data_IF_984496588465
#
_entry.id   IF_984496588465
#
_cell.length_a   1.000
_cell.length_b   1.000
_cell.length_c   1.000
_cell.angle_alpha   90.00
_cell.angle_beta   90.00
_cell.angle_gamma   90.00
#
_symmetry.space_group_name_H-M   'P 1'
#
loop_
_entity.id
_entity.type
_entity.pdbx_description
1 polymer ?
#
# COMPACT_ATOMS: atom_id res chain seq x y z
N UNK A 1 -3.67 32.39 5.31
CA UNK A 1 -3.18 32.00 4.42
C UNK A 1 -3.46 30.76 3.99
N UNK A 2 -4.11 29.79 4.45
CA UNK A 2 -4.23 28.81 4.20
C UNK A 2 -5.66 29.03 2.97
N UNK A 3 -6.69 29.76 3.29
CA UNK A 3 -8.22 30.23 2.07
C UNK A 3 -7.14 30.81 0.84
N UNK A 4 -5.80 32.05 0.96
CA UNK A 4 -5.70 32.69 -0.12
C UNK A 4 -4.55 31.37 -0.97
N UNK A 5 -4.20 30.34 -0.11
CA UNK A 5 -3.76 29.25 -1.20
C UNK A 5 -4.68 28.88 -1.84
N UNK A 6 -5.58 27.96 -0.66
CA UNK A 6 -6.65 27.13 -1.71
C UNK A 6 -7.38 28.05 -3.04
N UNK A 7 -7.90 29.36 -2.44
CA UNK A 7 -8.24 30.02 -3.47
C UNK A 7 -7.78 30.12 -4.39
N UNK A 8 -6.04 30.36 -4.78
CA UNK A 8 -5.05 30.35 -5.96
C UNK A 8 -5.18 29.23 -6.46
N UNK A 9 -5.12 27.84 -6.25
CA UNK A 9 -5.31 26.74 -6.62
C UNK A 9 -6.47 26.60 -6.89
N UNK A 10 -7.66 26.39 -6.81
CA UNK A 10 -9.11 26.68 -7.18
C UNK A 10 -8.94 27.55 -8.63
N UNK A 11 -8.31 28.64 -8.39
CA UNK A 11 -8.83 29.82 -9.71
C UNK A 11 -7.74 28.82 -11.11
N UNK A 12 -6.52 28.93 -10.24
CA UNK A 12 -5.58 27.86 -11.25
C UNK A 12 -6.12 26.47 -12.18
N UNK A 13 -7.09 25.79 -11.45
CA UNK A 13 -7.42 24.46 -11.83
C UNK A 13 -8.87 25.04 -12.83
N UNK A 14 -9.65 25.98 -12.54
CA UNK A 14 -10.80 26.23 -13.14
C UNK A 14 -10.30 26.91 -14.97
N UNK A 15 -9.26 27.42 -14.32
CA UNK A 15 -8.55 28.22 -15.64
C UNK A 15 -7.93 27.28 -16.94
N UNK A 16 -7.84 25.78 -16.40
CA UNK A 16 -7.01 24.60 -16.84
C UNK A 16 -8.57 23.68 -17.13
N UNK A 17 -9.67 23.72 -16.83
CA UNK A 17 -10.62 23.06 -17.14
C UNK A 17 -10.75 22.02 -16.13
N UNK A 18 -10.00 21.90 -15.03
CA UNK A 18 -9.62 21.21 -14.30
C UNK A 18 -10.98 20.96 -13.09
N UNK A 19 -11.49 19.84 -12.97
CA UNK A 19 -12.62 19.74 -11.69
C UNK A 19 -12.02 18.77 -10.60
N UNK A 20 -11.49 19.63 -9.74
CA UNK A 20 -11.12 19.00 -8.09
C UNK A 20 -11.44 19.41 -7.22
N UNK A 21 -10.85 18.41 -6.35
CA UNK A 21 -11.89 18.82 -4.58
C UNK A 21 -10.60 19.10 -3.98
N UNK A 22 -10.11 20.72 -3.65
CA UNK A 22 -9.38 20.68 -3.09
C UNK A 22 -9.76 20.41 -1.17
N UNK A 23 -8.99 20.04 -0.12
CA UNK A 23 -9.43 19.72 1.26
C UNK A 23 -8.14 20.93 2.06
N UNK A 24 -8.37 21.30 2.89
CA UNK A 24 -6.95 21.92 3.50
C UNK A 24 -6.84 21.19 4.69
N UNK A 25 -5.17 19.82 4.62
CA UNK A 25 -4.92 19.36 5.56
C UNK A 25 -4.34 19.92 6.80
N UNK A 26 -4.17 20.11 8.01
CA UNK A 26 -3.41 20.42 9.73
C UNK A 26 -3.35 18.88 9.98
N UNK A 27 -1.98 19.05 9.99
CA UNK A 27 -1.08 17.81 10.78
C UNK A 27 -1.73 17.92 11.99
N UNK A 28 -1.98 16.53 12.68
CA UNK A 28 -2.43 16.42 14.06
C UNK A 28 -1.09 16.68 15.05
N UNK A 29 -1.18 17.23 16.43
CA UNK A 29 -0.44 18.38 16.91
C UNK A 29 0.58 17.02 17.25
N UNK A 30 0.91 15.78 17.96
CA UNK A 30 0.62 14.77 18.20
C UNK A 30 2.08 14.16 16.73
N UNK A 31 1.82 14.27 15.83
CA UNK A 31 2.80 14.11 14.67
C UNK A 31 3.96 15.25 14.60
N UNK A 32 3.36 16.40 14.51
CA UNK A 32 3.94 17.49 14.74
C UNK A 32 5.59 17.27 16.02
N UNK A 33 4.77 16.50 16.71
CA UNK A 33 6.05 16.79 18.14
C UNK A 33 7.20 15.47 18.35
N UNK A 34 6.42 13.81 17.51
CA UNK A 34 7.11 13.35 17.26
C UNK A 34 8.39 13.46 16.23
N UNK A 35 7.99 14.12 14.98
CA UNK A 35 8.74 15.18 14.12
C UNK A 35 9.35 15.75 14.58
N UNK A 36 9.38 16.51 15.40
CA UNK A 36 10.20 17.64 16.27
C UNK A 36 11.59 16.67 17.19
N UNK A 37 10.83 15.86 18.06
CA UNK A 37 11.96 14.98 18.74
C UNK A 37 12.45 14.04 17.76
N UNK A 38 11.91 13.66 16.80
CA UNK A 38 12.80 12.19 15.84
C UNK A 38 13.67 13.13 15.01
N UNK A 39 14.15 14.09 14.34
CA UNK A 39 14.65 14.94 14.05
C UNK A 39 15.37 16.09 14.65
N UNK A 40 15.20 16.43 15.81
CA UNK A 40 15.50 17.17 16.27
C UNK A 40 15.45 18.73 15.93
N UNK A 41 14.18 18.83 15.33
CA UNK A 41 13.68 20.06 14.58
C UNK A 41 13.15 21.20 15.40
N UNK A 42 13.42 22.46 15.57
CA UNK A 42 12.71 23.84 16.60
C UNK A 42 11.31 24.12 15.89
N UNK A 43 10.47 24.51 16.44
CA UNK A 43 8.92 24.36 16.50
C UNK A 43 9.23 25.24 15.22
N UNK A 44 9.95 26.44 14.96
CA UNK A 44 10.12 27.21 13.92
C UNK A 44 10.92 26.34 12.59
N UNK A 45 10.96 24.97 13.02
CA UNK A 45 11.33 24.30 11.77
C UNK A 45 10.56 23.25 10.89
N UNK A 46 9.02 23.04 12.10
CA UNK A 46 8.04 22.45 11.40
C UNK A 46 7.45 23.28 10.40
N UNK A 47 8.08 23.46 8.62
CA UNK A 47 7.37 24.08 7.68
C UNK A 47 5.92 23.60 7.40
N UNK A 48 5.89 22.08 7.92
CA UNK A 48 4.94 20.79 7.20
C UNK A 48 3.79 21.21 8.04
N UNK A 49 3.30 22.16 8.50
CA UNK A 49 1.68 22.42 9.10
C UNK A 49 1.02 22.33 8.48
N UNK A 50 1.14 23.05 7.55
CA UNK A 50 -0.01 23.40 5.80
C UNK A 50 0.20 22.42 5.25
N UNK A 51 -0.75 21.41 4.77
CA UNK A 51 -0.75 20.62 3.64
C UNK A 51 -1.81 21.14 2.82
N UNK A 52 -2.22 20.56 1.40
CA UNK A 52 -3.27 20.77 0.72
C UNK A 52 -3.55 19.10 0.39
N UNK A 53 -4.83 18.29 0.35
CA UNK A 53 -5.00 17.32 -0.52
C UNK A 53 -6.31 17.76 -1.84
N UNK A 54 -5.70 17.45 -2.72
CA UNK A 54 -6.13 17.73 -4.10
C UNK A 54 -6.94 16.31 -4.48
N UNK A 55 -8.10 15.96 -4.63
CA UNK A 55 -8.84 14.95 -4.97
C UNK A 55 -9.29 14.84 -6.25
N UNK A 56 -8.89 14.43 -7.28
CA UNK A 56 -9.35 14.60 -8.96
C UNK A 56 -10.17 13.14 -9.02
N UNK A 57 -10.82 13.13 -10.34
CA UNK A 57 -11.17 11.81 -10.95
C UNK A 57 -10.04 10.80 -11.80
N UNK A 58 -9.49 10.97 -12.37
CA UNK A 58 -8.52 10.00 -13.12
C UNK A 58 -6.76 10.65 -12.64
N UNK A 59 -5.85 9.63 -13.37
CA UNK A 59 -4.76 9.54 -12.74
C UNK A 59 -3.47 10.98 -13.80
N UNK A 60 -4.31 10.50 -15.01
CA UNK A 60 -3.41 11.91 -15.79
C UNK A 60 -3.93 13.21 -15.79
N UNK A 61 -5.13 13.49 -14.81
CA UNK A 61 -5.83 14.82 -14.38
C UNK A 61 -5.10 14.78 -13.18
N UNK A 62 -4.40 13.96 -11.85
CA UNK A 62 -3.27 13.92 -11.20
C UNK A 62 -2.28 14.92 -11.56
N UNK A 63 -1.28 14.04 -12.45
CA UNK A 63 -0.49 14.65 -13.37
C UNK A 63 -0.76 16.23 -14.15
N UNK A 64 -1.72 16.78 -14.51
CA UNK A 64 -1.88 18.28 -14.98
C UNK A 64 -2.32 19.25 -13.67
N UNK A 65 -2.78 18.47 -12.88
CA UNK A 65 -2.75 19.26 -11.25
C UNK A 65 -1.36 19.80 -11.10
N UNK A 66 -0.52 18.59 -11.07
CA UNK A 66 0.71 18.72 -10.24
C UNK A 66 1.92 19.87 -11.44
N UNK A 67 1.11 20.12 -12.96
CA UNK A 67 1.70 21.04 -13.70
C UNK A 67 1.37 22.48 -13.31
N UNK A 68 0.12 22.49 -12.88
CA UNK A 68 -0.59 23.78 -12.08
C UNK A 68 0.29 24.09 -10.76
N UNK A 69 -0.08 23.16 -10.07
CA UNK A 69 0.80 23.77 -8.64
C UNK A 69 2.22 24.00 -9.04
N UNK A 70 3.05 23.73 -9.64
CA UNK A 70 4.35 24.08 -9.81
C UNK A 70 4.43 25.37 -11.06
N UNK A 71 3.40 25.44 -11.42
CA UNK A 71 3.49 26.68 -12.31
C UNK A 71 2.99 27.59 -11.41
N UNK A 72 2.21 27.45 -9.93
CA UNK A 72 1.86 28.71 -9.45
C UNK A 72 2.90 28.92 -8.50
N UNK A 73 3.42 27.69 -8.03
CA UNK A 73 4.39 27.60 -6.97
C UNK A 73 5.48 26.82 -6.88
N UNK A 74 6.89 27.77 -6.85
CA UNK A 74 7.90 26.98 -6.90
C UNK A 74 8.57 25.60 -6.06
N UNK A 75 8.48 24.45 -6.92
CA UNK A 75 8.83 23.56 -5.94
C UNK A 75 9.90 23.14 -5.14
N UNK A 76 10.15 22.40 -4.36
CA UNK A 76 11.64 22.29 -3.60
C UNK A 76 12.42 21.30 -4.32
N UNK A 77 13.91 21.64 -4.57
CA UNK A 77 14.09 20.61 -5.06
C UNK A 77 14.22 19.19 -3.96
N UNK A 78 14.36 17.60 -4.72
CA UNK A 78 14.18 16.68 -4.56
C UNK A 78 12.66 16.40 -3.54
N UNK A 79 11.89 17.00 -3.15
CA UNK A 79 10.58 17.07 -2.38
C UNK A 79 9.40 16.07 -3.21
N UNK A 80 9.85 16.18 -4.47
CA UNK A 80 8.64 15.38 -5.03
C UNK A 80 8.91 13.79 -4.47
N UNK A 81 7.51 13.51 -4.72
CA UNK A 81 7.77 12.21 -4.70
C UNK A 81 6.36 11.64 -5.69
N UNK A 82 6.81 10.23 -6.66
CA UNK A 82 5.38 9.96 -7.85
C UNK A 82 5.22 8.24 -6.53
N UNK A 83 4.11 8.63 -6.11
CA UNK A 83 3.60 7.37 -5.63
C UNK A 83 2.76 6.53 -6.04
N UNK A 84 1.66 7.53 -7.27
CA UNK A 84 0.96 6.81 -7.97
C UNK A 84 2.34 5.85 -9.38
N UNK A 85 3.13 6.64 -9.56
CA UNK A 85 4.07 5.40 -10.53
C UNK A 85 5.19 4.22 -9.43
N UNK A 86 5.09 4.57 -8.38
CA UNK A 86 5.49 3.68 -7.26
C UNK A 86 5.06 3.81 -5.76
N UNK A 87 3.93 2.68 -5.82
CA UNK A 87 3.25 2.51 -5.03
C UNK A 87 4.11 2.53 -3.51
N UNK A 88 3.41 2.59 -2.29
CA UNK A 88 3.79 2.34 -1.19
C UNK A 88 3.45 0.90 -0.78
N UNK A 89 4.22 0.13 -0.43
CA UNK A 89 4.12 -1.66 0.53
C UNK A 89 2.73 -1.22 0.74
N UNK A 90 1.78 -0.82 1.08
CA UNK A 90 0.70 -0.91 1.62
C UNK A 90 -0.50 -0.10 0.48
N UNK A 91 -0.04 -0.54 -0.62
CA UNK A 91 -1.09 0.01 -1.56
C UNK A 91 -1.22 1.64 -1.69
N UNK A 92 -0.73 2.77 -1.09
CA UNK A 92 -0.79 3.93 -0.93
C UNK A 92 -0.10 4.54 -2.23
N UNK A 93 -0.92 5.40 -2.73
CA UNK A 93 -0.86 5.90 -4.17
C UNK A 93 -1.19 7.42 -3.90
N UNK A 94 -0.34 8.56 -4.36
CA UNK A 94 -0.60 10.05 -4.60
C UNK A 94 1.04 10.67 -4.65
N UNK A 95 0.53 11.83 -5.80
CA UNK A 95 1.54 12.75 -5.59
C UNK A 95 1.91 13.16 -4.55
N UNK A 96 3.59 13.41 -4.32
CA UNK A 96 3.34 14.65 -3.15
C UNK A 96 4.66 15.51 -3.47
N UNK A 97 4.36 17.03 -3.26
CA UNK A 97 5.21 17.83 -3.42
C UNK A 97 5.13 18.77 -2.79
N UNK A 98 6.59 19.23 -2.27
CA UNK A 98 6.50 20.79 -1.33
C UNK A 98 6.30 21.40 -2.15
N UNK A 99 6.01 22.89 -2.15
CA UNK A 99 6.01 24.01 -3.06
C UNK A 99 6.51 25.18 -1.88
N UNK A 100 6.87 26.23 -2.27
CA UNK A 100 7.13 27.50 -1.44
C UNK A 100 5.84 28.34 -1.60
N UNK A 101 4.71 28.03 -0.86
CA UNK A 101 3.90 29.41 -0.88
C UNK A 101 3.96 30.90 -0.76
N UNK A 102 2.70 30.91 -0.62
CA UNK A 102 2.70 32.58 -0.02
C UNK A 102 3.75 32.99 1.51
N UNK A 103 4.15 34.28 1.17
CA UNK A 103 5.37 34.45 1.71
C UNK A 103 6.21 33.50 2.56
N UNK A 104 6.48 32.91 1.51
CA UNK A 104 8.12 31.61 1.45
C UNK A 104 7.57 30.32 2.16
N UNK A 105 6.34 29.84 2.90
CA UNK A 105 6.18 29.35 3.72
C UNK A 105 6.12 27.94 2.97
N UNK A 106 6.96 27.04 3.13
CA UNK A 106 6.44 25.92 2.58
C UNK A 106 5.19 24.92 3.12
N UNK A 107 4.55 24.52 2.05
CA UNK A 107 3.29 23.61 1.80
C UNK A 107 3.51 22.32 0.93
N UNK A 108 3.03 21.21 1.87
CA UNK A 108 2.94 19.93 1.31
C UNK A 108 1.44 19.89 0.29
N UNK A 109 1.48 19.39 -0.94
CA UNK A 109 0.58 19.49 -2.14
C UNK A 109 0.52 17.51 -2.09
N UNK A 110 -0.77 17.52 -1.79
CA UNK A 110 -1.11 15.81 -2.12
C UNK A 110 -1.98 15.87 -3.23
N UNK A 111 -1.72 15.00 -4.65
CA UNK A 111 -2.87 14.80 -5.26
C UNK A 111 -3.21 13.52 -5.67
N UNK A 112 -4.23 13.21 -5.72
CA UNK A 112 -4.81 11.91 -5.50
C UNK A 112 -6.03 11.43 -6.45
N UNK A 113 -6.50 10.36 -6.87
CA UNK A 113 -7.58 9.81 -7.51
C UNK A 113 -8.88 10.28 -6.03
N UNK A 114 -10.09 10.40 -6.51
CA UNK A 114 -10.88 9.76 -5.60
C UNK A 114 -10.78 8.46 -4.97
N UNK A 115 -10.39 7.36 -5.94
CA UNK A 115 -9.94 5.81 -5.40
C UNK A 115 -8.57 5.51 -4.48
N UNK A 116 -8.13 6.76 -5.13
CA UNK A 116 -6.46 6.43 -4.10
C UNK A 116 -6.87 7.14 -3.08
N UNK A 117 -7.64 7.98 -2.69
CA UNK A 117 -8.07 8.93 -1.60
C UNK A 117 -8.85 7.46 -1.15
N UNK A 118 -10.00 7.37 -1.16
CA UNK A 118 -10.54 5.57 -0.68
C UNK A 118 -9.77 4.97 0.16
N UNK A 119 -8.50 4.46 -0.82
CA UNK A 119 -7.79 3.64 0.02
C UNK A 119 -6.97 3.67 0.76
N UNK A 120 -6.38 4.98 0.85
CA UNK A 120 -5.55 5.64 1.58
C UNK A 120 -6.46 5.87 3.21
N UNK A 121 -7.50 6.45 3.29
CA UNK A 121 -8.28 6.46 4.12
C UNK A 121 -9.07 5.30 5.09
N UNK A 122 -9.33 4.11 4.36
CA UNK A 122 -10.23 3.14 5.00
C UNK A 122 -9.33 1.73 4.84
N UNK A 123 -8.45 1.29 4.06
CA UNK A 123 -6.95 0.59 3.63
C UNK A 123 -7.68 0.11 2.35
N UNK A 124 -7.09 -1.12 2.06
CA UNK A 124 -7.39 -1.54 0.63
C UNK A 124 -8.74 -2.66 0.91
N UNK A 125 -9.22 -3.26 2.38
CA UNK A 125 -10.04 -3.83 2.15
C UNK A 125 -11.44 -3.13 1.96
N UNK A 126 -11.54 -2.00 2.37
CA UNK A 126 -13.06 -1.36 2.14
C UNK A 126 -13.25 -0.65 0.69
N UNK A 127 -12.27 -0.42 -0.12
CA UNK A 127 -11.86 -0.45 -1.63
C UNK A 127 -13.11 -1.54 -2.13
N UNK A 128 -13.11 -2.71 -1.73
CA UNK A 128 -13.58 -3.45 -2.18
C UNK A 128 -15.03 -3.89 -2.21
N UNK A 129 -16.23 -3.08 -0.72
CA UNK A 129 -17.26 -3.07 -0.96
C UNK A 129 -17.67 -2.11 -1.72
N UNK A 130 -17.33 -1.35 -2.50
CA UNK A 130 -17.66 -0.08 -3.68
C UNK A 130 -17.71 -0.28 -4.89
N UNK A 131 -16.36 -1.26 -5.61
CA UNK A 131 -16.54 -1.85 -6.99
C UNK A 131 -17.64 -2.72 -7.20
N UNK A 132 -18.09 -3.27 -6.13
CA UNK A 132 -19.21 -4.68 -5.91
C UNK A 132 -20.29 -4.33 -6.08
N UNK A 133 -20.97 -2.86 -6.28
CA UNK A 133 -22.26 -2.50 -6.59
C UNK A 133 -22.79 -2.83 -8.03
N UNK A 134 -22.01 -2.93 -8.94
CA UNK A 134 -22.51 -2.87 -10.26
C UNK A 134 -22.30 -3.90 -11.10
N UNK A 135 -21.66 -5.74 -10.52
CA UNK A 135 -22.12 -6.76 -11.55
C UNK A 135 -22.38 -8.31 -10.35
N UNK A 136 -23.07 -8.59 -10.74
CA UNK A 136 -23.03 -10.16 -9.92
C UNK A 136 -22.98 -10.78 -8.10
N UNK A 137 -23.98 -11.44 -8.47
CA UNK A 137 -24.09 -11.86 -7.24
C UNK A 137 -23.45 -13.57 -6.77
N UNK A 138 -21.58 -13.17 -7.11
CA UNK A 138 -20.34 -14.15 -6.51
C UNK A 138 -20.06 -13.48 -5.41
N UNK A 139 -20.32 -15.10 -4.49
CA UNK A 139 -19.50 -14.70 -3.39
C UNK A 139 -18.11 -13.88 -3.22
N UNK A 140 -17.77 -13.23 -2.42
CA UNK A 140 -16.88 -12.23 -2.43
C UNK A 140 -15.55 -12.74 -2.41
N UNK A 141 -15.48 -14.01 -1.68
CA UNK A 141 -14.11 -15.13 -1.72
C UNK A 141 -13.92 -15.29 -2.92
N UNK A 142 -14.28 -15.52 -3.95
CA UNK A 142 -14.27 -16.48 -4.64
C UNK A 142 -13.15 -14.54 -5.63
N UNK A 143 -13.90 -13.48 -5.85
CA UNK A 143 -13.36 -12.60 -6.53
C UNK A 143 -12.20 -11.64 -5.63
N UNK A 144 -12.02 -11.76 -4.62
CA UNK A 144 -10.23 -11.51 -4.23
C UNK A 144 -9.37 -12.57 -4.58
N UNK A 145 -9.53 -14.45 -4.68
CA UNK A 145 -8.98 -14.69 -5.36
C UNK A 145 -8.47 -14.41 -6.81
N UNK A 146 -9.26 -13.88 -7.59
CA UNK A 146 -9.04 -14.14 -9.69
C UNK A 146 -7.56 -12.53 -8.84
N UNK A 147 -8.29 -11.88 -8.42
CA UNK A 147 -7.49 -10.25 -8.29
C UNK A 147 -6.08 -11.14 -7.65
N UNK A 148 -6.13 -11.42 -6.69
CA UNK A 148 -4.88 -11.90 -5.83
C UNK A 148 -3.80 -12.77 -6.95
N UNK A 149 -4.91 -13.59 -8.21
CA UNK A 149 -3.86 -14.49 -9.36
C UNK A 149 -3.67 -13.43 -9.63
N UNK A 150 -4.30 -11.84 -10.63
CA UNK A 150 -3.84 -11.08 -11.63
C UNK A 150 -2.48 -10.05 -10.47
N UNK A 151 -2.55 -9.71 -9.15
CA UNK A 151 -1.13 -9.19 -9.44
C UNK A 151 -0.17 -10.05 -8.64
N UNK A 152 -0.25 -11.55 -8.45
CA UNK A 152 0.85 -12.00 -8.42
C UNK A 152 1.44 -12.99 -9.77
N UNK A 153 0.85 -12.55 -11.04
CA UNK A 153 1.51 -12.75 -12.83
C UNK A 153 1.84 -11.35 -12.53
N UNK A 154 1.80 -9.96 -12.06
CA UNK A 154 2.29 -8.97 -12.47
C UNK A 154 3.48 -9.39 -11.26
N UNK A 155 3.72 -9.03 -10.10
CA UNK A 155 4.70 -9.29 -8.95
C UNK A 155 5.51 -9.98 -9.66
N UNK A 156 5.76 -11.63 -10.30
CA UNK A 156 6.11 -12.56 -11.00
C UNK A 156 7.12 -11.81 -12.47
N UNK A 157 6.97 -10.94 -12.94
CA UNK A 157 7.85 -9.75 -13.54
C UNK A 157 8.22 -8.58 -13.70
N UNK A 158 7.71 -8.59 -11.70
CA UNK A 158 8.69 -7.25 -10.91
C UNK A 158 9.13 -7.41 -9.78
N UNK A 159 10.31 -7.92 -9.80
CA UNK A 159 10.97 -8.65 -8.59
C UNK A 159 11.15 -7.29 -7.12
N UNK A 160 10.29 -7.04 -6.55
CA UNK A 160 10.58 -7.03 -4.90
C UNK A 160 9.16 -6.59 -4.25
N UNK A 161 8.96 -7.06 -3.41
CA UNK A 161 7.85 -6.76 -1.91
C UNK A 161 7.43 -7.47 -1.29
N UNK A 162 7.87 -9.00 -0.98
CA UNK A 162 7.15 -9.44 -0.10
C UNK A 162 6.22 -9.23 1.14
N UNK A 163 6.93 -8.55 1.78
CA UNK A 163 6.06 -7.40 2.34
C UNK A 163 5.28 -6.76 2.56
N UNK A 164 4.50 -6.24 1.32
CA UNK A 164 2.96 -5.85 0.62
C UNK A 164 2.19 -7.26 0.77
N UNK A 165 2.53 -7.84 0.50
CA UNK A 165 1.88 -9.75 0.37
C UNK A 165 1.30 -9.29 1.33
N UNK A 166 1.94 -9.97 2.47
CA UNK A 166 1.59 -10.21 3.54
C UNK A 166 0.54 -9.83 5.06
N UNK A 167 0.93 -7.37 4.25
CA UNK A 167 -0.06 -6.78 5.17
C UNK A 167 -1.53 -7.02 4.18
N UNK A 168 -1.53 -7.15 2.73
CA UNK A 168 -2.70 -6.98 2.39
C UNK A 168 -3.53 -8.37 2.33
N UNK A 169 -2.95 -9.46 2.50
CA UNK A 169 -3.35 -10.92 3.31
C UNK A 169 -3.79 -10.96 4.21
N UNK A 170 -3.36 -10.51 4.92
CA UNK A 170 -3.72 -10.47 6.42
C UNK A 170 -5.07 -9.75 6.51
N UNK A 171 -5.54 -8.64 5.89
CA UNK A 171 -6.55 -7.91 5.92
C UNK A 171 -7.78 -8.43 5.09
N UNK A 172 -7.17 -9.64 4.50
CA UNK A 172 -8.44 -10.00 3.35
C UNK A 172 -8.98 -11.31 3.52
N UNK A 173 -8.46 -12.02 4.23
CA UNK A 173 -8.83 -13.13 4.70
C UNK A 173 -8.29 -13.54 6.53
N UNK A 174 -8.82 -12.94 7.51
CA UNK A 174 -8.10 -13.19 8.93
C UNK A 174 -8.21 -14.90 9.42
N UNK A 175 -8.52 -15.50 8.44
CA UNK A 175 -8.78 -17.05 9.27
C UNK A 175 -7.66 -18.04 8.19
N UNK A 176 -6.93 -17.56 7.03
CA UNK A 176 -6.01 -18.34 6.11
C UNK A 176 -4.86 -17.72 6.36
N UNK A 177 -3.74 -18.43 6.12
CA UNK A 177 -2.50 -18.44 5.92
C UNK A 177 -1.91 -18.69 4.66
N UNK A 178 -1.17 -17.76 4.13
CA UNK A 178 -0.49 -18.07 2.77
C UNK A 178 0.68 -18.63 2.30
N UNK A 179 1.71 -19.39 2.20
CA UNK A 179 3.13 -19.32 2.53
C UNK A 179 3.41 -19.65 1.04
N UNK A 180 4.91 -19.79 0.69
CA UNK A 180 5.51 -20.19 -0.29
C UNK A 180 6.00 -21.33 -0.57
N UNK A 181 6.58 -21.77 -1.18
CA UNK A 181 6.94 -22.94 -1.86
C UNK A 181 8.16 -23.06 -2.30
N UNK A 182 9.29 -23.60 -2.01
CA UNK A 182 10.74 -23.19 -2.65
C UNK A 182 10.65 -22.72 -4.03
N UNK A 183 9.90 -23.07 -4.83
CA UNK A 183 9.41 -23.30 -6.31
C UNK A 183 8.93 -21.96 -6.54
N UNK A 184 8.49 -20.96 -5.72
CA UNK A 184 7.42 -19.79 -6.01
C UNK A 184 6.01 -20.03 -5.81
N UNK A 185 5.86 -20.86 -5.82
CA UNK A 185 4.02 -21.24 -5.78
C UNK A 185 3.59 -20.92 -4.87
N UNK A 186 2.68 -20.47 -4.63
CA UNK A 186 2.13 -20.55 -2.95
C UNK A 186 0.76 -21.21 -3.36
N UNK A 187 0.98 -21.66 -1.56
CA UNK A 187 -0.06 -22.42 -0.73
C UNK A 187 -0.98 -21.87 0.35
N UNK A 188 -2.28 -22.06 -0.12
CA UNK A 188 -3.18 -21.65 1.18
C UNK A 188 -3.65 -22.58 2.37
N UNK A 189 -3.87 -22.39 3.56
CA UNK A 189 -3.98 -22.85 4.50
C UNK A 189 -4.68 -22.69 5.25
N UNK A 190 -5.62 -23.27 6.32
CA UNK A 190 -6.45 -22.53 7.55
C UNK A 190 -5.19 -21.83 8.56
N UNK A 191 -5.48 -20.64 8.97
CA UNK A 191 -4.62 -19.94 10.06
C UNK A 191 -4.21 -21.16 11.33
N UNK A 192 -3.45 -20.93 11.72
CA UNK A 192 -2.71 -22.48 12.70
C UNK A 192 -2.18 -23.18 12.58
N UNK A 193 -1.74 -23.35 10.73
CA UNK A 193 -1.25 -24.37 10.24
C UNK A 193 -0.20 -24.68 10.38
N UNK A 194 0.09 -26.27 10.31
CA UNK A 194 2.02 -26.42 10.72
C UNK A 194 2.60 -26.58 9.21
N UNK A 195 3.85 -26.86 9.22
CA UNK A 195 4.53 -27.40 8.00
C UNK A 195 4.05 -28.96 7.98
N UNK A 196 3.67 -29.64 9.11
CA UNK A 196 3.02 -30.62 8.52
C UNK A 196 1.57 -30.92 7.85
N UNK A 197 1.25 -29.41 8.05
CA UNK A 197 -0.09 -29.44 7.20
C UNK A 197 -0.01 -29.01 6.15
N UNK A 198 0.98 -27.91 5.32
CA UNK A 198 1.71 -27.56 4.22
C UNK A 198 2.40 -28.60 3.32
N UNK A 199 2.67 -29.72 4.28
CA UNK A 199 3.60 -31.11 3.55
C UNK A 199 2.24 -31.75 3.12
N UNK A 200 0.96 -31.80 3.63
CA UNK A 200 -0.31 -32.89 3.17
C UNK A 200 -0.95 -32.10 2.42
N UNK A 201 -0.69 -31.07 2.19
CA UNK A 201 -1.17 -29.71 0.78
C UNK A 201 -0.41 -29.58 0.13
N UNK A 202 0.30 -30.07 -0.10
CA UNK A 202 1.59 -30.31 -1.03
C UNK A 202 1.34 -31.50 -1.98
N UNK A 203 1.67 -32.28 -1.04
CA UNK A 203 1.21 -33.65 -1.79
C UNK A 203 1.31 -34.96 -0.37
N UNK A 204 0.50 -35.86 -0.38
CA UNK A 204 0.37 -37.28 0.85
C UNK A 204 1.35 -37.35 1.09
N UNK A 205 2.07 -38.02 -0.12
CA UNK A 205 3.79 -38.88 0.18
C UNK A 205 5.07 -37.99 0.74
N UNK A 206 4.41 -36.38 0.42
CA UNK A 206 5.49 -35.56 1.38
C UNK A 206 5.11 -35.08 2.79
N UNK A 207 3.64 -35.22 2.89
CA UNK A 207 3.37 -35.36 4.51
C UNK A 207 3.68 -36.52 5.08
N UNK A 208 3.73 -37.78 3.98
CA UNK A 208 4.20 -39.25 5.16
C UNK A 208 5.45 -38.80 5.75
N UNK A 209 6.36 -38.69 4.18
CA UNK A 209 8.00 -38.67 4.21
C UNK A 209 8.19 -37.15 5.01
N UNK A 210 7.94 -36.59 5.82
CA UNK A 210 8.00 -34.95 6.36
C UNK A 210 8.92 -35.62 7.75
N UNK A 211 10.41 -35.35 7.62
CA UNK A 211 11.07 -35.27 8.83
C UNK A 211 11.44 -34.04 9.73
N UNK A 212 11.44 -32.93 8.52
CA UNK A 212 11.48 -31.47 9.12
C UNK A 212 11.31 -30.56 8.28
N UNK A 213 11.17 -29.30 9.03
CA UNK A 213 10.59 -28.30 8.08
C UNK A 213 11.70 -27.05 8.29
N UNK A 214 12.24 -26.29 7.24
CA UNK A 214 12.88 -24.93 7.04
C UNK A 214 11.71 -23.70 6.89
N UNK A 215 11.74 -22.82 7.75
CA UNK A 215 11.29 -21.51 6.87
C UNK A 215 11.43 -20.43 7.49
N UNK A 216 11.94 -20.00 5.82
CA UNK A 216 12.63 -18.56 5.38
C UNK A 216 14.14 -19.07 5.56
N UNK A 217 14.22 -20.22 5.62
CA UNK A 217 15.73 -21.21 4.66
C UNK A 217 16.47 -21.21 6.27
N UNK A 218 15.70 -20.99 7.82
CA UNK A 218 15.62 -21.47 9.11
C UNK A 218 15.37 -23.04 9.54
N UNK A 219 15.85 -24.27 9.79
CA UNK A 219 14.48 -24.85 10.73
C UNK A 219 14.08 -24.39 12.11
N UNK A 220 13.00 -25.14 12.13
CA UNK A 220 12.00 -25.09 12.87
C UNK A 220 10.80 -26.63 13.53
N UNK A 221 10.44 -26.10 14.46
CA UNK A 221 10.30 -27.35 14.85
C UNK A 221 8.90 -27.45 13.91
N UNK A 222 8.37 -28.93 13.66
CA UNK A 222 7.19 -28.78 13.14
C UNK A 222 5.76 -28.67 13.36
N UNK A 223 6.02 -28.20 14.63
CA UNK A 223 4.71 -27.64 15.66
C UNK A 223 4.27 -26.40 15.43
N UNK A 224 5.14 -25.78 14.80
CA UNK A 224 5.81 -24.17 13.85
C UNK A 224 4.26 -23.69 13.01
N UNK A 225 3.57 -22.59 14.27
CA UNK A 225 2.39 -22.09 13.41
C UNK A 225 3.15 -21.20 12.40
N UNK A 226 2.66 -21.58 11.23
CA UNK A 226 3.17 -20.61 10.03
C UNK A 226 2.40 -19.37 9.85
N UNK A 227 2.86 -18.75 9.43
CA UNK A 227 2.88 -16.97 9.01
C UNK A 227 2.53 -16.54 7.40
N UNK A 228 1.58 -16.09 7.15
CA UNK A 228 1.78 -15.72 5.70
C UNK A 228 2.96 -14.81 5.12
N UNK A 229 3.50 -15.11 4.48
CA UNK A 229 4.48 -14.39 3.63
C UNK A 229 5.85 -15.67 3.88
N UNK A 230 5.88 -16.57 4.58
CA UNK A 230 6.79 -17.50 4.60
C UNK A 230 7.28 -18.45 3.49
N UNK A 231 8.54 -18.83 3.32
CA UNK A 231 9.02 -19.85 2.77
C UNK A 231 8.64 -21.38 3.36
N UNK A 232 7.98 -21.95 2.82
CA UNK A 232 8.47 -23.18 3.41
C UNK A 232 8.53 -24.36 2.73
N UNK A 233 9.91 -24.76 3.39
CA UNK A 233 10.42 -25.67 2.67
C UNK A 233 10.38 -27.07 3.42
N UNK A 234 10.08 -28.38 2.73
CA UNK A 234 9.84 -29.54 3.77
C UNK A 234 11.02 -30.87 3.29
N UNK A 235 11.77 -31.14 4.72
CA UNK A 235 12.91 -32.18 4.28
C UNK A 235 12.16 -33.40 4.50
N UNK A 236 12.28 -34.23 3.47
CA UNK A 236 12.36 -35.52 3.39
C UNK A 236 13.32 -36.28 3.66
N UNK A 237 13.01 -37.61 4.47
CA UNK A 237 13.89 -39.42 4.25
C UNK A 237 13.50 -39.78 3.49
N UNK A 238 13.98 -40.19 2.13
CA UNK A 238 13.96 -41.19 1.32
C UNK A 238 15.08 -42.01 1.87
N UNK A 239 15.15 -43.03 2.85
CA UNK A 239 15.93 -44.13 3.24
C UNK A 239 16.24 -44.58 4.27
N UNK A 240 15.48 -45.73 4.58
CA UNK A 240 15.53 -46.93 5.52
C UNK A 240 14.85 -47.90 4.84
#
# INVERSE_FOLDING_TARGET
MIQRTEEALKRGLQTEGIDAQIRGREKHLYSIYCKMKNKGLSWSEVWDRYGFRIIVDREDTAYRVLGVVHHLYSPLPGKFKDYIAIPKANGYQSLHTIVIGPEGIPVEVQIRTVMMDQVAEAGIAAHWLYKSGEHHSGSSAYRAREWLRELLEIQSRVGSSVEFLENVKIDLFPDEVYVFTPRGQIRRLPRGSTPVDFAYAVHTDLGNSCVAAKVDRQLVPLRTILQSGQLVEILTAHGA
#
